data_IF_748713470262
#
_entry.id   IF_748713470262
#
_cell.length_a   1.000
_cell.length_b   1.000
_cell.length_c   1.000
_cell.angle_alpha   90.00
_cell.angle_beta   90.00
_cell.angle_gamma   90.00
#
_symmetry.space_group_name_H-M   'P 1'
#
loop_
_entity.id
_entity.type
_entity.pdbx_description
1 polymer ?
#
# COMPACT_ATOMS: atom_id res chain seq x y z
N UNK A 1 17.07 14.70 4.32
CA UNK A 1 16.17 14.82 3.00
C UNK A 1 15.53 14.47 1.86
N UNK A 2 14.62 14.01 1.93
CA UNK A 2 13.92 12.86 0.28
C UNK A 2 14.95 13.18 -0.66
N UNK A 3 14.56 12.33 -1.39
CA UNK A 3 15.14 12.25 -2.57
C UNK A 3 14.70 11.77 -4.04
N UNK A 4 13.01 11.76 -3.69
CA UNK A 4 12.49 12.18 -4.37
C UNK A 4 10.85 12.32 -4.14
N UNK A 5 10.27 13.30 -4.93
CA UNK A 5 8.82 14.09 -4.73
C UNK A 5 8.02 13.94 -6.10
N UNK A 6 6.97 13.50 -5.91
CA UNK A 6 5.42 14.03 -6.60
C UNK A 6 4.89 15.08 -6.54
N UNK A 7 5.06 15.64 -7.74
CA UNK A 7 4.88 17.25 -7.88
C UNK A 7 3.72 17.39 -8.86
N UNK A 8 3.25 18.42 -9.26
CA UNK A 8 2.40 19.26 -9.50
C UNK A 8 2.69 20.61 -9.78
N UNK A 9 3.08 21.26 -11.64
CA UNK A 9 3.53 22.64 -11.41
C UNK A 9 3.22 22.67 -13.26
N UNK A 10 2.73 24.07 -13.45
CA UNK A 10 2.46 24.24 -15.06
C UNK A 10 1.83 23.51 -15.89
N UNK A 11 0.82 22.52 -15.50
CA UNK A 11 0.38 21.91 -16.43
C UNK A 11 1.05 20.50 -16.74
N UNK A 12 1.97 20.31 -15.74
CA UNK A 12 3.41 18.68 -15.64
C UNK A 12 2.90 18.28 -14.57
N UNK A 13 3.21 16.94 -14.33
CA UNK A 13 2.82 15.92 -13.26
C UNK A 13 3.55 15.26 -13.42
N UNK A 14 4.01 14.71 -12.24
CA UNK A 14 4.67 13.48 -12.09
C UNK A 14 5.51 12.93 -11.00
N UNK A 15 6.70 12.14 -11.19
CA UNK A 15 7.99 11.81 -10.31
C UNK A 15 9.09 12.89 -10.62
N UNK A 16 9.82 13.30 -9.78
CA UNK A 16 11.13 13.83 -9.82
C UNK A 16 11.83 13.26 -8.84
N UNK A 17 13.09 13.40 -9.06
CA UNK A 17 14.38 12.40 -8.24
C UNK A 17 15.26 13.45 -8.25
N UNK A 18 16.02 13.51 -7.10
CA UNK A 18 17.17 14.33 -6.99
C UNK A 18 18.21 13.24 -7.97
N UNK A 19 18.83 14.21 -8.60
CA UNK A 19 20.52 13.36 -9.53
C UNK A 19 21.36 14.50 -9.37
N UNK A 20 22.38 13.95 -8.27
CA UNK A 20 23.58 14.97 -8.01
C UNK A 20 24.86 14.64 -8.94
N UNK A 21 24.79 13.64 -10.23
CA UNK A 21 25.78 13.74 -11.06
C UNK A 21 25.15 13.99 -12.69
N UNK A 22 23.83 14.94 -12.69
CA UNK A 22 24.08 15.24 -13.98
C UNK A 22 24.49 17.32 -13.70
N UNK A 23 25.49 17.44 -14.38
CA UNK A 23 26.05 18.84 -14.53
C UNK A 23 25.55 19.63 -15.17
N UNK A 24 24.29 19.32 -15.78
CA UNK A 24 23.33 20.39 -16.68
C UNK A 24 22.15 20.52 -15.82
N UNK A 25 22.43 20.16 -14.16
CA UNK A 25 21.44 20.52 -13.41
C UNK A 25 21.69 21.36 -12.44
N UNK A 26 23.29 21.49 -12.44
CA UNK A 26 24.04 22.70 -11.65
C UNK A 26 24.09 24.04 -11.88
N UNK A 27 23.34 25.09 -11.75
CA UNK A 27 22.98 26.58 -11.75
C UNK A 27 24.19 26.47 -11.13
N UNK A 28 24.71 27.84 -11.94
CA UNK A 28 25.62 28.51 -11.20
C UNK A 28 24.88 29.63 -10.13
N UNK A 29 24.86 30.02 -9.23
CA UNK A 29 24.52 30.59 -8.27
C UNK A 29 23.51 29.95 -7.03
N UNK A 30 23.31 28.91 -6.83
CA UNK A 30 22.34 27.77 -5.85
C UNK A 30 20.81 27.61 -6.29
N UNK A 31 20.20 27.80 -7.60
CA UNK A 31 19.38 27.58 -8.28
C UNK A 31 18.85 26.09 -8.54
N UNK A 32 17.91 25.25 -7.84
CA UNK A 32 17.74 23.95 -8.01
C UNK A 32 17.16 24.02 -9.44
N UNK A 33 17.65 23.22 -10.97
CA UNK A 33 16.99 22.82 -12.06
C UNK A 33 16.00 21.53 -12.13
N UNK A 34 14.48 21.92 -12.96
CA UNK A 34 13.99 20.65 -12.58
C UNK A 34 14.04 20.50 -14.14
N UNK A 35 14.20 18.91 -14.95
CA UNK A 35 13.82 18.82 -15.66
C UNK A 35 12.11 17.84 -16.06
N UNK A 36 11.72 17.83 -16.74
CA UNK A 36 10.39 17.43 -17.20
C UNK A 36 9.96 16.59 -18.46
N UNK A 37 9.51 15.28 -18.57
CA UNK A 37 9.78 14.58 -19.30
C UNK A 37 8.49 14.63 -20.42
N UNK A 38 8.31 14.65 -21.77
CA UNK A 38 6.90 14.78 -22.11
C UNK A 38 5.64 14.06 -21.68
N UNK A 39 6.26 12.78 -21.65
CA UNK A 39 5.01 11.92 -20.38
C UNK A 39 4.24 12.81 -19.69
N UNK A 40 5.07 13.79 -18.94
CA UNK A 40 4.64 14.37 -17.52
C UNK A 40 4.30 15.75 -17.95
N UNK A 41 4.09 16.09 -19.07
CA UNK A 41 3.15 17.36 -19.53
C UNK A 41 1.84 16.38 -20.23
N UNK A 42 1.15 17.67 -19.46
CA UNK A 42 -0.32 16.95 -19.49
C UNK A 42 -1.18 17.89 -20.48
N UNK A 43 -1.07 19.11 -20.01
CA UNK A 43 -1.20 20.10 -21.19
C UNK A 43 -0.58 21.48 -21.33
N UNK A 44 -0.55 22.20 -22.01
CA UNK A 44 0.26 22.85 -22.05
C UNK A 44 0.00 24.36 -21.23
N UNK A 45 0.40 25.04 -20.80
CA UNK A 45 -0.13 26.59 -20.17
C UNK A 45 0.49 27.60 -20.93
N UNK A 46 -0.25 29.16 -20.42
CA UNK A 46 0.53 30.17 -21.05
C UNK A 46 1.92 30.55 -20.82
N UNK A 47 2.58 31.24 -21.76
CA UNK A 47 4.00 31.37 -21.68
C UNK A 47 4.10 32.31 -20.13
N UNK A 48 3.16 33.01 -19.67
CA UNK A 48 3.35 34.17 -18.79
C UNK A 48 2.84 33.40 -17.27
N UNK A 49 2.73 32.86 -17.02
CA UNK A 49 2.21 31.65 -15.91
C UNK A 49 3.17 31.70 -15.07
N UNK A 50 3.22 32.40 -13.78
CA UNK A 50 4.18 31.61 -12.60
C UNK A 50 4.30 30.24 -12.80
N UNK A 51 5.27 29.99 -12.55
CA UNK A 51 6.56 29.11 -12.11
C UNK A 51 5.82 28.04 -10.14
N UNK A 52 4.88 27.86 -10.02
CA UNK A 52 4.48 27.11 -8.97
C UNK A 52 5.12 25.87 -9.19
N UNK A 53 5.80 25.12 -7.86
CA UNK A 53 6.35 24.24 -7.94
C UNK A 53 5.97 23.56 -6.37
N UNK A 54 4.50 22.45 -6.58
CA UNK A 54 3.82 21.74 -5.48
C UNK A 54 4.06 20.49 -5.04
N UNK A 55 4.98 20.31 -4.05
CA UNK A 55 4.98 19.07 -3.59
C UNK A 55 4.02 18.32 -2.97
N UNK A 56 3.29 17.12 -3.63
CA UNK A 56 2.28 16.04 -3.31
C UNK A 56 3.05 15.25 -2.43
N UNK A 57 3.68 14.38 -2.58
CA UNK A 57 4.35 13.70 -1.52
C UNK A 57 5.81 13.44 -1.95
N UNK A 58 6.74 13.39 -1.18
CA UNK A 58 8.11 12.88 -1.17
C UNK A 58 8.60 11.38 -0.48
N UNK A 59 9.57 10.83 -0.99
CA UNK A 59 10.08 10.21 -0.65
C UNK A 59 10.70 9.87 1.29
N UNK A 60 10.22 8.44 1.55
CA UNK A 60 9.76 8.54 3.07
C UNK A 60 9.79 7.23 3.77
N UNK A 61 10.17 6.81 4.59
CA UNK A 61 10.07 5.48 4.98
C UNK A 61 9.19 4.91 5.83
N UNK A 62 7.80 4.09 4.67
CA UNK A 62 6.44 3.96 5.00
C UNK A 62 6.60 2.08 5.54
N UNK A 63 6.19 1.93 6.57
CA UNK A 63 5.68 0.59 7.18
C UNK A 63 4.47 -0.54 5.84
N UNK A 64 4.93 -1.70 5.06
CA UNK A 64 4.06 -2.13 4.19
C UNK A 64 2.78 -3.13 5.15
N UNK A 65 1.95 -2.63 4.96
CA UNK A 65 0.89 -3.76 5.29
C UNK A 65 0.15 -4.40 3.85
N UNK A 66 -0.32 -5.89 4.58
CA UNK A 66 -0.83 -6.69 3.58
C UNK A 66 -2.39 -6.16 4.00
N UNK A 67 -2.78 -6.27 2.76
CA UNK A 67 -4.37 -6.24 2.69
C UNK A 67 -5.42 -7.37 1.85
N UNK A 68 -6.41 -7.35 2.34
CA UNK A 68 -7.43 -8.34 1.79
C UNK A 68 -6.96 -9.59 0.02
N UNK A 69 -7.23 -8.10 -0.79
CA UNK A 69 -6.84 -8.73 -2.25
C UNK A 69 -5.03 -9.12 -2.44
N UNK A 70 -4.16 -8.55 -1.73
CA UNK A 70 -2.86 -9.07 -1.75
C UNK A 70 -2.76 -10.18 -0.75
N UNK A 71 -3.28 -10.75 0.62
CA UNK A 71 -3.37 -11.79 0.87
C UNK A 71 -3.96 -13.28 -0.01
N UNK A 72 -5.23 -12.53 -0.58
CA UNK A 72 -5.65 -13.43 -1.29
C UNK A 72 -5.05 -14.03 -2.74
N UNK A 73 -4.65 -13.32 -3.15
CA UNK A 73 -3.77 -13.02 -4.59
C UNK A 73 -2.46 -13.93 -3.95
N UNK A 74 -1.60 -13.71 -3.01
CA UNK A 74 -0.73 -14.70 -3.04
C UNK A 74 -0.57 -15.66 -2.40
N UNK A 75 -1.54 -16.13 -1.27
CA UNK A 75 -2.24 -17.39 -1.31
C UNK A 75 -2.78 -18.33 -2.19
N UNK A 76 -3.28 -17.46 -3.10
CA UNK A 76 -3.82 -18.10 -4.41
C UNK A 76 -2.41 -18.66 -5.09
N UNK A 77 -1.62 -17.85 -5.37
CA UNK A 77 -0.19 -17.97 -6.17
C UNK A 77 0.45 -18.90 -5.84
N UNK A 78 0.82 -19.21 -4.25
CA UNK A 78 1.45 -19.92 -3.37
C UNK A 78 0.26 -21.37 -3.47
N UNK A 79 -1.22 -21.70 -3.92
CA UNK A 79 -1.55 -22.86 -3.67
C UNK A 79 -1.25 -23.50 -5.01
N UNK A 80 -1.37 -22.83 -6.22
CA UNK A 80 -0.98 -23.21 -7.52
C UNK A 80 0.59 -23.71 -7.24
N UNK A 81 1.30 -23.12 -6.57
CA UNK A 81 2.90 -24.14 -6.72
C UNK A 81 3.22 -24.91 -5.47
N UNK A 82 2.04 -24.91 -4.65
CA UNK A 82 2.33 -26.05 -4.04
C UNK A 82 2.71 -25.80 -2.38
N UNK A 83 2.87 -24.55 -1.93
CA UNK A 83 3.56 -23.56 -0.98
C UNK A 83 2.87 -23.10 -0.37
N UNK A 84 1.55 -23.07 -0.33
CA UNK A 84 0.23 -22.72 0.73
C UNK A 84 0.24 -22.91 2.09
N UNK A 85 0.80 -23.80 2.24
CA UNK A 85 1.13 -23.69 4.37
C UNK A 85 1.92 -23.11 4.54
N UNK A 86 3.37 -22.85 3.44
CA UNK A 86 4.37 -21.91 4.28
C UNK A 86 3.63 -20.53 4.61
N UNK A 87 3.09 -20.27 3.54
CA UNK A 87 2.46 -18.67 3.35
C UNK A 87 1.29 -18.48 4.20
N UNK A 88 0.10 -19.50 4.59
CA UNK A 88 -0.97 -19.10 5.68
C UNK A 88 -0.54 -19.45 6.92
N UNK A 89 0.75 -20.04 7.12
CA UNK A 89 1.14 -20.33 8.21
C UNK A 89 2.02 -18.95 9.03
N UNK A 90 2.23 -18.18 8.11
CA UNK A 90 3.63 -16.63 7.90
C UNK A 90 2.20 -16.19 8.48
N UNK A 91 1.21 -15.69 7.71
CA UNK A 91 -0.14 -14.65 7.66
C UNK A 91 -0.41 -14.94 9.03
N UNK A 92 -0.51 -16.04 9.51
CA UNK A 92 -1.26 -16.57 10.67
C UNK A 92 -0.20 -15.79 11.63
N UNK A 93 0.93 -16.09 11.90
CA UNK A 93 2.39 -15.98 12.75
C UNK A 93 2.07 -14.30 12.61
N UNK A 94 1.99 -13.52 11.34
CA UNK A 94 2.16 -11.74 11.14
C UNK A 94 1.00 -11.73 11.85
N UNK A 95 0.05 -12.34 11.78
CA UNK A 95 -1.59 -11.60 12.30
C UNK A 95 -1.39 -11.78 14.52
N UNK A 96 -0.52 -12.51 14.55
CA UNK A 96 -0.54 -13.08 15.99
C UNK A 96 0.26 -11.71 16.28
N UNK A 97 1.23 -11.67 15.97
CA UNK A 97 2.44 -10.70 15.94
C UNK A 97 1.84 -9.34 15.51
N UNK A 98 1.23 -8.55 15.23
CA UNK A 98 0.65 -7.76 15.17
C UNK A 98 -0.44 -7.25 16.00
N UNK A 99 -1.32 -8.57 16.51
CA UNK A 99 -1.93 -8.44 17.84
C UNK A 99 -1.34 -8.30 19.08
N UNK A 100 -0.19 -8.99 19.22
CA UNK A 100 0.60 -9.01 20.41
C UNK A 100 1.21 -7.66 20.66
N UNK A 101 1.68 -6.87 19.63
CA UNK A 101 1.79 -5.09 19.45
C UNK A 101 0.89 -4.68 20.05
N UNK A 102 -0.12 -4.71 19.14
CA UNK A 102 -1.28 -3.97 19.92
C UNK A 102 -1.34 -4.13 21.43
N UNK A 103 -1.80 -4.99 22.05
CA UNK A 103 -1.68 -5.70 23.13
C UNK A 103 -0.68 -4.83 24.10
N UNK A 104 0.42 -4.96 23.48
CA UNK A 104 1.95 -4.71 24.29
C UNK A 104 1.49 -2.86 24.47
N UNK A 105 1.17 -2.30 23.45
CA UNK A 105 1.36 -0.86 23.25
C UNK A 105 0.56 -0.43 24.75
N UNK A 106 -0.44 -1.08 24.96
CA UNK A 106 -1.22 -0.61 26.10
C UNK A 106 -0.86 -0.97 27.90
N UNK A 107 0.96 -1.80 27.91
CA UNK A 107 0.95 -2.12 28.97
C UNK A 107 2.31 -2.25 29.52
N UNK A 108 3.09 -2.51 28.10
CA UNK A 108 4.49 -2.38 28.16
C UNK A 108 4.89 -0.80 27.56
N UNK A 109 5.93 -1.02 28.81
CA UNK A 109 6.84 0.90 28.74
C UNK A 109 7.46 1.02 27.24
N UNK A 110 8.10 0.57 26.91
CA UNK A 110 8.97 0.79 25.73
C UNK A 110 8.07 0.68 24.55
N UNK A 111 7.11 -1.03 24.62
CA UNK A 111 5.83 -0.72 23.54
C UNK A 111 5.04 0.81 23.16
N UNK A 112 4.57 0.86 24.59
CA UNK A 112 3.62 2.49 24.71
C UNK A 112 4.46 3.38 24.05
N UNK A 113 5.59 3.75 24.03
CA UNK A 113 6.53 5.12 23.89
C UNK A 113 6.94 4.59 22.30
N UNK A 114 7.36 3.54 21.85
CA UNK A 114 7.19 3.00 20.56
C UNK A 114 5.41 3.53 19.64
N UNK A 115 4.58 2.99 20.11
CA UNK A 115 3.51 3.43 19.61
C UNK A 115 3.48 4.92 19.46
N UNK A 116 3.47 5.67 20.67
CA UNK A 116 3.72 7.04 20.36
C UNK A 116 4.45 8.03 19.50
N UNK A 117 5.83 7.23 19.03
CA UNK A 117 6.81 7.61 18.62
C UNK A 117 6.27 7.73 16.70
N UNK A 118 5.21 6.32 16.77
CA UNK A 118 4.64 6.22 15.43
C UNK A 118 3.64 7.19 14.81
N UNK A 119 3.36 7.83 15.84
CA UNK A 119 2.13 9.23 15.74
C UNK A 119 2.68 10.67 14.56
N UNK A 120 2.08 11.08 14.09
CA UNK A 120 2.61 12.65 13.68
C UNK A 120 3.82 13.11 14.83
N UNK A 121 4.29 14.20 14.00
CA UNK A 121 5.36 15.10 14.47
C UNK A 121 5.15 15.99 15.98
N UNK A 122 3.72 15.85 16.44
CA UNK A 122 3.49 16.82 17.01
C UNK A 122 3.71 17.00 18.70
N UNK A 123 4.54 15.24 19.38
CA UNK A 123 4.51 14.81 20.31
C UNK A 123 6.16 15.18 20.82
N UNK A 124 6.64 16.28 21.73
CA UNK A 124 7.72 16.18 22.14
C UNK A 124 8.50 14.94 22.89
N UNK A 125 7.91 13.57 22.80
CA UNK A 125 8.00 12.67 23.59
C UNK A 125 9.46 12.32 23.78
N UNK A 126 10.31 12.43 23.20
CA UNK A 126 11.54 12.16 23.24
C UNK A 126 12.31 12.88 24.92
N UNK A 127 11.47 13.46 25.12
CA UNK A 127 12.31 14.91 26.06
C UNK A 127 11.09 14.39 27.31
N UNK A 128 10.88 13.14 27.22
CA UNK A 128 10.41 12.32 28.76
C UNK A 128 10.50 11.20 28.85
N UNK A 129 10.68 10.56 30.41
CA UNK A 129 10.82 9.29 30.66
C UNK A 129 9.60 8.31 30.22
N UNK A 130 9.91 6.77 29.53
CA UNK A 130 9.00 5.89 29.32
C UNK A 130 8.43 6.13 29.99
N UNK A 131 8.25 5.87 31.85
CA UNK A 131 7.56 5.69 32.66
C UNK A 131 6.87 6.54 33.09
N UNK A 132 7.18 7.90 33.03
CA UNK A 132 6.10 9.05 32.96
C UNK A 132 5.28 9.17 31.77
N UNK A 133 5.52 8.60 31.06
CA UNK A 133 4.53 8.62 29.51
C UNK A 133 3.33 7.93 29.67
N UNK A 134 3.66 6.78 30.25
CA UNK A 134 2.99 5.52 30.22
C UNK A 134 1.43 5.85 31.39
N UNK A 135 1.79 6.72 32.68
CA UNK A 135 1.55 6.93 33.44
C UNK A 135 0.57 8.27 33.50
N UNK A 136 0.81 8.72 32.36
CA UNK A 136 0.37 10.48 31.69
C UNK A 136 -1.01 9.75 31.00
N UNK A 137 -2.27 10.53 31.45
CA UNK A 137 -3.70 10.47 31.12
C UNK A 137 -3.82 10.62 29.83
N UNK A 138 -2.96 11.58 29.35
CA UNK A 138 -3.81 11.83 28.02
C UNK A 138 -3.01 11.24 26.77
N UNK A 139 -1.26 10.69 27.08
CA UNK A 139 -0.66 9.83 26.37
C UNK A 139 -1.47 8.83 26.18
N UNK A 140 -2.02 8.35 27.29
CA UNK A 140 -2.52 6.58 27.66
C UNK A 140 -3.71 7.07 26.79
N UNK A 141 -4.58 7.59 26.65
CA UNK A 141 -5.70 8.14 25.73
C UNK A 141 -5.57 7.67 24.58
N UNK A 142 -4.53 8.53 24.05
CA UNK A 142 -4.08 8.52 22.41
C UNK A 142 -3.85 7.52 22.45
N UNK A 143 -2.95 6.38 23.15
CA UNK A 143 -2.17 5.02 22.70
C UNK A 143 -3.42 3.85 22.90
N UNK A 144 -4.28 4.13 23.57
CA UNK A 144 -5.94 3.70 23.72
C UNK A 144 -6.50 3.55 22.52
N UNK A 145 -7.01 4.65 22.09
CA UNK A 145 -7.35 4.78 20.62
C UNK A 145 -6.65 4.76 19.61
N UNK A 146 -5.76 4.88 19.51
CA UNK A 146 -4.92 3.92 18.55
C UNK A 146 -4.45 2.47 18.09
N UNK A 147 -4.65 1.76 19.50
CA UNK A 147 -4.94 0.81 19.45
C UNK A 147 -6.10 -0.03 18.82
N UNK A 148 -7.33 0.59 19.61
CA UNK A 148 -8.63 0.31 19.42
C UNK A 148 -9.21 0.20 17.41
N UNK A 149 -7.88 1.56 17.07
CA UNK A 149 -8.27 1.92 15.41
C UNK A 149 -7.42 0.87 15.02
N UNK A 150 -6.69 0.24 15.52
CA UNK A 150 -5.50 -0.71 14.78
C UNK A 150 -5.93 -1.78 14.66
N UNK A 151 -6.76 -2.19 16.11
CA UNK A 151 -7.56 -3.23 16.05
C UNK A 151 -8.61 -3.63 14.46
N UNK A 152 -9.28 -2.29 15.15
CA UNK A 152 -10.59 -2.23 14.20
C UNK A 152 -10.00 -2.17 12.49
N UNK A 153 -8.89 -1.71 11.87
CA UNK A 153 -7.95 -1.68 10.74
C UNK A 153 -8.11 -3.50 10.29
N UNK A 154 -7.06 -4.15 11.60
CA UNK A 154 -7.08 -5.53 11.35
C UNK A 154 -7.95 -6.46 11.44
N UNK A 155 -9.45 -6.01 11.82
CA UNK A 155 -10.35 -7.11 12.21
C UNK A 155 -11.36 -6.99 10.22
N UNK A 156 -11.59 -5.50 10.56
CA UNK A 156 -12.41 -4.93 9.45
C UNK A 156 -12.02 -4.38 8.06
N UNK A 157 -10.76 -4.59 7.63
CA UNK A 157 -9.60 -4.33 6.40
C UNK A 157 -8.89 -5.60 6.42
N UNK A 158 -8.83 -6.44 7.41
CA UNK A 158 -7.80 -7.35 7.08
C UNK A 158 -6.12 -6.50 6.76
N UNK A 159 -5.72 -5.17 7.80
CA UNK A 159 -4.75 -4.67 7.43
C UNK A 159 -3.94 -5.58 8.05
N UNK A 160 -3.11 -6.08 8.14
CA UNK A 160 -1.72 -6.97 8.95
C UNK A 160 -0.30 -6.46 8.41
N UNK A 161 0.15 -5.78 9.28
CA UNK A 161 1.54 -5.48 9.64
C UNK A 161 2.38 -6.07 9.11
N UNK A 162 3.31 -5.93 8.32
CA UNK A 162 4.81 -6.79 8.15
C UNK A 162 5.73 -5.99 8.54
N UNK A 163 6.41 -6.74 8.93
CA UNK A 163 7.96 -6.73 10.24
C UNK A 163 8.48 -5.42 9.19
N UNK A 164 9.16 -4.21 9.94
CA UNK A 164 10.00 -3.55 9.42
C UNK A 164 11.07 -3.89 8.44
N UNK A 165 11.58 -4.95 9.18
CA UNK A 165 12.61 -5.72 8.38
C UNK A 165 12.98 -6.94 7.24
N UNK A 166 11.12 -6.50 6.64
CA UNK A 166 10.86 -7.77 5.59
C UNK A 166 10.11 -6.76 4.16
N UNK A 167 9.30 -5.74 4.65
CA UNK A 167 8.79 -4.62 3.26
C UNK A 167 8.73 -3.38 3.76
N UNK A 168 8.64 -2.68 2.63
CA UNK A 168 8.26 -0.89 2.54
C UNK A 168 7.43 -0.67 1.92
N UNK A 169 6.62 0.14 1.92
CA UNK A 169 5.38 0.51 0.60
C UNK A 169 6.25 2.25 0.05
N UNK A 170 6.73 2.05 -0.96
CA UNK A 170 7.50 2.96 -1.41
C UNK A 170 7.07 3.67 -2.80
N UNK A 171 7.52 5.26 -3.35
CA UNK A 171 7.13 5.93 -4.24
C UNK A 171 8.34 4.84 -5.60
N UNK A 172 7.89 4.90 -6.64
CA UNK A 172 8.58 4.40 -8.14
C UNK A 172 9.49 5.78 -8.48
N UNK A 173 10.78 5.23 -9.02
CA UNK A 173 11.65 6.22 -9.91
C UNK A 173 12.07 5.23 -11.04
N UNK A 174 12.24 5.99 -11.86
CA UNK A 174 13.48 5.68 -13.22
C UNK A 174 14.75 5.35 -12.78
N UNK A 175 15.97 4.82 -13.15
CA UNK A 175 16.93 5.00 -13.53
C UNK A 175 17.63 5.67 -14.69
N UNK A 176 18.21 7.05 -14.17
CA UNK A 176 18.65 7.70 -15.36
C UNK A 176 20.06 7.62 -15.47
N UNK A 177 20.72 6.56 -14.95
CA UNK A 177 22.07 6.23 -15.39
C UNK A 177 22.18 5.40 -16.29
N UNK A 178 20.71 4.40 -16.17
CA UNK A 178 21.05 3.34 -17.07
C UNK A 178 22.19 1.72 -16.91
N UNK A 179 21.97 2.13 -15.43
CA UNK A 179 22.93 1.03 -15.17
C UNK A 179 22.47 -0.26 -14.46
N UNK A 180 21.46 -0.58 -14.17
CA UNK A 180 20.58 -1.32 -13.75
C UNK A 180 20.16 -2.43 -15.00
N UNK A 181 20.31 -3.32 -15.14
CA UNK A 181 19.99 -4.54 -16.19
C UNK A 181 18.87 -4.75 -16.13
N UNK A 182 17.83 -5.51 -16.71
CA UNK A 182 16.52 -5.74 -17.13
C UNK A 182 16.31 -7.01 -15.87
N UNK A 183 15.47 -6.75 -15.12
CA UNK A 183 14.81 -7.93 -13.89
C UNK A 183 15.53 -7.28 -12.78
N UNK A 184 16.64 -6.38 -12.60
CA UNK A 184 17.51 -5.51 -11.44
C UNK A 184 16.75 -4.54 -11.36
N UNK A 185 16.85 -3.89 -9.61
CA UNK A 185 16.26 -3.25 -9.19
C UNK A 185 17.27 -2.61 -8.20
N UNK A 186 16.91 -1.26 -7.84
CA UNK A 186 18.03 -0.72 -6.83
C UNK A 186 16.80 -0.52 -5.49
N UNK A 187 17.32 -0.47 -4.29
CA UNK A 187 16.45 -0.15 -3.40
C UNK A 187 17.43 0.21 -1.91
N UNK A 188 17.31 1.37 -1.90
CA UNK A 188 17.97 1.91 -0.42
C UNK A 188 16.61 2.55 0.41
N UNK A 189 16.71 2.53 2.10
CA UNK A 189 15.52 2.35 2.42
C UNK A 189 15.97 2.83 4.21
N UNK A 190 15.67 3.75 4.74
CA UNK A 190 15.58 3.89 6.09
C UNK A 190 15.57 2.97 6.93
N UNK A 191 16.09 2.37 8.01
CA UNK A 191 16.18 1.18 8.39
C UNK A 191 15.05 1.12 9.43
N UNK A 192 14.69 2.10 10.52
CA UNK A 192 14.12 2.81 11.54
C UNK A 192 13.01 3.43 10.81
N UNK A 193 11.87 2.94 10.36
CA UNK A 193 10.58 3.90 9.79
C UNK A 193 10.31 4.51 10.75
N UNK A 194 10.73 4.80 11.86
CA UNK A 194 9.81 6.15 13.11
C UNK A 194 11.15 6.98 13.35
N UNK A 195 12.31 7.09 12.96
CA UNK A 195 13.50 7.55 12.76
C UNK A 195 13.12 8.76 12.42
N UNK A 196 13.14 9.89 12.64
CA UNK A 196 12.53 11.03 12.77
C UNK A 196 14.14 12.64 12.52
N UNK A 197 15.32 11.35 12.67
CA UNK A 197 16.74 11.82 12.54
C UNK A 197 16.62 12.68 11.19
N UNK A 198 17.43 13.69 11.12
CA UNK A 198 17.60 14.46 9.46
C UNK A 198 18.82 13.48 8.75
N UNK A 199 19.61 12.81 9.48
CA UNK A 199 20.87 11.94 8.72
C UNK A 199 20.18 10.33 9.81
N UNK A 200 18.99 9.48 8.78
CA UNK A 200 18.66 8.11 9.40
C UNK A 200 19.65 7.29 8.73
N UNK A 201 20.20 6.15 9.57
CA UNK A 201 20.49 4.64 9.10
C UNK A 201 20.19 4.27 8.04
N UNK A 202 20.52 4.07 6.70
CA UNK A 202 20.26 3.63 5.53
C UNK A 202 20.57 2.26 5.63
N UNK A 203 19.65 1.32 4.69
CA UNK A 203 20.67 0.06 4.39
C UNK A 203 20.19 -0.01 2.72
N UNK A 204 21.52 -1.02 2.15
CA UNK A 204 21.38 -1.17 0.56
C UNK A 204 20.57 -2.58 0.74
N UNK A 205 19.28 -2.59 0.10
CA UNK A 205 19.25 -3.89 0.34
C UNK A 205 19.57 -4.94 -1.27
N UNK A 206 19.72 -6.06 -1.07
CA UNK A 206 20.84 -7.16 -2.20
C UNK A 206 20.01 -8.31 -1.82
N UNK A 207 19.69 -9.12 -3.12
CA UNK A 207 18.81 -10.31 -3.03
C UNK A 207 17.55 -10.22 -3.49
N UNK A 208 16.03 -11.40 -4.33
CA UNK A 208 15.44 -11.44 -4.52
C UNK A 208 14.19 -10.75 -3.31
N UNK A 209 13.60 -9.80 -4.68
CA UNK A 209 12.25 -9.17 -3.57
C UNK A 209 11.26 -9.59 -4.48
N UNK A 210 9.88 -9.47 -3.69
CA UNK A 210 8.36 -9.00 -4.20
C UNK A 210 8.17 -7.65 -4.38
N UNK A 211 7.90 -7.40 -5.40
CA UNK A 211 7.02 -6.32 -5.72
C UNK A 211 5.64 -6.30 -6.13
N UNK A 212 4.87 -5.38 -5.83
CA UNK A 212 3.22 -5.42 -6.11
C UNK A 212 2.53 -4.07 -5.59
N UNK A 213 1.76 -3.63 -6.66
CA UNK A 213 0.82 -2.64 -6.39
C UNK A 213 -0.60 -2.76 -6.19
N UNK A 214 -1.56 -1.82 -5.25
CA UNK A 214 -2.82 -1.58 -4.93
C UNK A 214 -3.60 -0.74 -5.85
N UNK A 215 -4.57 -1.06 -5.96
CA UNK A 215 -5.70 -2.00 -6.10
C UNK A 215 -4.65 -3.24 -7.24
N UNK A 216 -5.02 -4.66 -7.02
CA UNK A 216 -4.24 -5.69 -7.72
C UNK A 216 -5.68 -6.45 -8.03
N UNK A 217 -5.69 -7.46 -9.32
CA UNK A 217 -6.38 -8.08 -9.91
C UNK A 217 -6.48 -9.53 -10.65
N UNK A 218 -4.51 -9.51 -10.91
CA UNK A 218 -4.00 -10.67 -11.46
C UNK A 218 -3.04 -11.52 -10.46
N UNK A 219 -2.78 -12.64 -10.78
CA UNK A 219 -1.98 -13.50 -10.22
C UNK A 219 -0.38 -13.07 -10.63
N UNK A 220 -0.04 -12.28 -11.84
CA UNK A 220 0.67 -11.75 -12.29
C UNK A 220 1.27 -10.45 -11.66
N UNK A 221 -0.08 -9.47 -10.76
CA UNK A 221 0.48 -8.00 -10.34
C UNK A 221 1.53 -8.41 -9.19
N UNK A 222 2.07 -9.79 -8.78
CA UNK A 222 3.08 -10.02 -7.89
C UNK A 222 4.60 -10.47 -8.65
N UNK A 223 5.14 -9.55 -8.74
CA UNK A 223 6.69 -9.41 -9.65
C UNK A 223 7.61 -9.82 -8.89
N UNK A 224 8.36 -10.41 -9.09
CA UNK A 224 9.42 -10.46 -8.65
C UNK A 224 11.07 -9.73 -9.40
N UNK A 225 11.97 -9.19 -8.51
CA UNK A 225 13.30 -8.95 -9.24
C UNK A 225 14.09 -9.21 -7.90
N UNK A 226 15.57 -8.83 -8.81
CA UNK A 226 16.91 -9.10 -7.95
C UNK A 226 16.79 -7.04 -7.60
N UNK A 227 17.32 -6.96 -6.70
CA UNK A 227 17.81 -5.83 -6.33
C UNK A 227 19.42 -5.92 -5.62
N UNK A 228 20.09 -4.78 -6.44
CA UNK A 228 21.29 -4.87 -6.36
C UNK A 228 21.54 -3.95 -5.92
N UNK A 229 23.17 -4.13 -5.13
CA UNK A 229 24.12 -3.47 -4.76
C UNK A 229 24.80 -2.09 -6.10
N UNK A 230 24.03 -0.93 -5.99
CA UNK A 230 24.91 0.07 -7.42
C UNK A 230 25.12 1.44 -6.54
N UNK A 231 26.35 1.66 -6.63
CA UNK A 231 27.11 2.73 -5.95
C UNK A 231 26.62 4.01 -6.92
N UNK A 232 26.44 4.00 -7.70
CA UNK A 232 26.04 5.38 -9.17
C UNK A 232 24.06 5.45 -8.33
N UNK A 233 23.53 4.96 -7.87
CA UNK A 233 21.91 5.00 -7.27
C UNK A 233 21.81 5.17 -5.52
N UNK A 234 22.92 5.63 -4.75
CA UNK A 234 22.87 5.80 -3.64
C UNK A 234 22.15 7.13 -2.96
N UNK A 235 22.17 7.94 -3.92
CA UNK A 235 21.28 8.80 -3.29
C UNK A 235 19.77 8.78 -3.78
N UNK A 236 19.20 7.81 -4.46
CA UNK A 236 17.75 7.35 -3.91
C UNK A 236 17.57 7.08 -2.72
N UNK A 237 16.72 7.09 -1.80
CA UNK A 237 16.33 6.61 -0.29
C UNK A 237 15.12 6.59 -0.01
N UNK A 238 14.89 5.62 0.29
CA UNK A 238 13.06 5.26 0.73
C UNK A 238 12.33 5.41 -0.84
N UNK A 239 12.84 5.16 -1.87
CA UNK A 239 12.57 4.66 -3.29
C UNK A 239 12.61 3.51 -3.70
N UNK A 240 12.22 2.69 -4.31
CA UNK A 240 12.28 1.50 -5.69
C UNK A 240 12.56 2.29 -6.88
N UNK A 241 13.84 2.12 -7.36
CA UNK A 241 14.42 2.53 -8.82
C UNK A 241 14.20 1.24 -10.02
N UNK A 242 14.01 1.51 -10.39
CA UNK A 242 13.55 0.26 -11.56
C UNK A 242 14.37 0.58 -13.24
N UNK A 243 14.72 -0.12 -13.78
CA UNK A 243 15.01 -0.28 -14.95
C UNK A 243 14.92 0.29 -15.88
N UNK A 244 15.48 1.16 -16.60
CA UNK A 244 15.00 2.17 -18.00
C UNK A 244 15.62 0.82 -19.41
N UNK A 245 15.56 -0.38 -19.30
CA UNK A 245 15.80 -0.99 -20.28
C UNK A 245 15.31 -1.96 -20.41
N UNK A 246 14.57 -3.01 -21.15
CA UNK A 246 14.06 -4.14 -21.53
C UNK A 246 12.67 -3.53 -22.65
N UNK A 247 12.23 -5.04 -22.76
CA UNK A 247 10.98 -5.00 -23.82
C UNK A 247 9.88 -4.66 -23.01
N UNK A 248 9.52 -4.46 -21.94
CA UNK A 248 8.21 -3.80 -21.27
C UNK A 248 9.17 -3.03 -19.78
N UNK A 249 8.42 -2.38 -19.36
CA UNK A 249 8.80 -1.84 -18.08
C UNK A 249 8.07 -2.50 -16.97
N UNK A 250 9.36 -2.85 -15.72
CA UNK A 250 8.34 -3.69 -14.33
C UNK A 250 7.67 -2.73 -13.73
N UNK A 251 7.16 -1.56 -13.54
CA UNK A 251 5.94 -0.84 -13.24
C UNK A 251 5.09 -1.18 -14.06
N UNK A 252 4.75 -1.38 -15.57
CA UNK A 252 3.61 -1.69 -16.15
C UNK A 252 3.20 -3.21 -16.08
N UNK A 253 4.13 -4.07 -15.94
CA UNK A 253 3.79 -5.22 -15.43
C UNK A 253 3.23 -5.65 -14.19
N UNK A 254 3.14 -4.57 -13.35
CA UNK A 254 2.49 -4.23 -11.87
C UNK A 254 1.13 -3.46 -11.98
N UNK A 255 -0.42 -4.31 -12.38
CA UNK A 255 -1.64 -3.65 -12.55
C UNK A 255 -1.48 -2.49 -13.29
N UNK A 256 -0.71 -2.39 -14.40
CA UNK A 256 -0.24 -1.40 -15.46
C UNK A 256 -0.23 0.05 -14.73
N UNK A 257 0.99 -0.06 -14.16
CA UNK A 257 1.79 1.36 -13.32
C UNK A 257 2.59 1.97 -14.22
N UNK A 258 2.60 3.25 -13.60
CA UNK A 258 3.35 4.29 -14.17
C UNK A 258 4.35 4.78 -13.00
N UNK A 259 5.06 5.66 -13.42
CA UNK A 259 6.18 6.43 -12.56
C UNK A 259 5.36 7.95 -12.21
N UNK A 260 4.15 8.19 -12.28
CA UNK A 260 3.42 9.55 -11.69
C UNK A 260 3.19 9.77 -10.39
N UNK A 261 3.50 8.41 -9.79
CA UNK A 261 3.68 8.76 -8.52
C UNK A 261 2.51 7.55 -7.56
N UNK A 262 2.49 6.69 -8.18
CA UNK A 262 2.29 5.05 -7.79
C UNK A 262 3.30 4.56 -6.74
N UNK A 263 2.62 4.23 -6.13
CA UNK A 263 3.65 3.33 -4.99
C UNK A 263 3.23 1.96 -4.68
N UNK A 264 4.40 1.35 -4.69
CA UNK A 264 4.96 0.06 -4.70
C UNK A 264 4.80 -0.42 -2.99
N UNK A 265 4.21 -1.76 -2.89
CA UNK A 265 4.87 -2.80 -1.79
C UNK A 265 6.05 -3.88 -2.15
N UNK A 266 7.21 -3.01 -1.76
CA UNK A 266 8.37 -4.05 -1.92
C UNK A 266 8.43 -4.54 -0.89
N UNK A 267 8.36 -5.85 -0.90
CA UNK A 267 9.21 -7.24 0.59
C UNK A 267 9.52 -8.18 0.16
N UNK A 268 10.25 -8.54 1.29
CA UNK A 268 11.63 -9.51 0.79
C UNK A 268 11.32 -10.88 2.16
N UNK A 269 10.06 -11.12 2.52
CA UNK A 269 10.01 -11.92 3.50
C UNK A 269 9.81 -13.42 3.20
N UNK A 270 11.21 -14.28 3.26
CA UNK A 270 11.26 -15.96 2.75
C UNK A 270 9.94 -16.30 2.38
N UNK A 271 9.04 -16.56 3.13
CA UNK A 271 7.94 -16.90 2.77
C UNK A 271 7.41 -16.70 2.04
N UNK A 272 7.00 -15.19 1.28
CA UNK A 272 5.89 -15.22 0.39
C UNK A 272 7.28 -14.86 -1.15
N UNK A 273 8.26 -15.39 -0.95
CA UNK A 273 9.34 -15.23 -2.19
C UNK A 273 8.64 -16.51 -3.48
N UNK A 274 7.59 -15.99 -3.56
CA UNK A 274 7.06 -17.45 -4.97
C UNK A 274 7.87 -17.35 -6.40
N UNK A 275 7.43 -18.14 -6.85
CA UNK A 275 7.90 -18.14 -8.64
C UNK A 275 7.12 -17.43 -9.49
N UNK A 276 7.68 -17.13 -11.06
CA UNK A 276 7.03 -16.04 -11.53
C UNK A 276 5.66 -16.67 -12.44
N UNK A 277 4.75 -15.57 -12.57
CA UNK A 277 3.66 -15.79 -13.20
C UNK A 277 4.12 -14.48 -14.77
N UNK A 278 3.05 -15.10 -15.52
CA UNK A 278 3.14 -14.01 -16.59
C UNK A 278 2.43 -12.78 -16.23
N UNK A 279 2.58 -11.55 -16.64
CA UNK A 279 2.27 -10.65 -16.21
C UNK A 279 0.83 -10.35 -17.42
N UNK A 280 -0.05 -9.77 -16.63
CA UNK A 280 -1.04 -9.62 -17.21
C UNK A 280 -0.85 -8.19 -18.23
N UNK A 281 -1.93 -8.69 -19.15
CA UNK A 281 -1.96 -7.52 -20.28
C UNK A 281 -2.63 -6.00 -20.01
N UNK A 282 -2.18 -4.92 -19.81
CA UNK A 282 -3.27 -3.76 -19.20
C UNK A 282 -3.01 -2.64 -20.52
N UNK A 283 -3.67 -3.14 -21.86
CA UNK A 283 -3.85 -2.27 -22.92
C UNK A 283 -4.43 -0.90 -22.14
N UNK A 284 -3.95 -0.06 -22.70
CA UNK A 284 -4.36 1.92 -22.30
C UNK A 284 -5.45 1.58 -23.82
N UNK A 285 -6.20 2.46 -23.72
CA UNK A 285 -7.90 2.56 -24.10
C UNK A 285 -7.01 3.91 -25.25
N UNK A 286 -7.53 3.91 -26.25
CA UNK A 286 -6.95 5.09 -27.41
C UNK A 286 -7.55 5.86 -27.27
N UNK A 287 -6.80 6.94 -26.84
CA UNK A 287 -7.76 8.02 -26.77
C UNK A 287 -7.15 9.28 -27.68
N UNK A 288 -7.80 9.73 -28.39
CA UNK A 288 -7.85 10.75 -29.42
C UNK A 288 -7.58 12.41 -28.68
N UNK A 289 -6.57 12.74 -28.66
CA UNK A 289 -6.12 14.16 -28.27
C UNK A 289 -6.98 15.27 -28.86
N UNK A 290 -7.94 16.21 -28.81
CA UNK A 290 -8.46 17.09 -29.54
C UNK A 290 -7.23 18.41 -29.04
N UNK A 291 -6.97 18.82 -30.06
CA UNK A 291 -6.32 19.89 -30.41
C UNK A 291 -6.43 20.72 -30.17
N UNK A 292 -7.66 21.37 -30.40
CA UNK A 292 -8.77 22.61 -30.32
C UNK A 292 -9.69 22.36 -29.60
N UNK A 293 -10.19 23.02 -28.38
CA UNK A 293 -11.66 22.61 -27.71
C UNK A 293 -11.98 24.28 -27.04
N UNK A 294 -13.94 24.29 -27.40
CA UNK A 294 -13.93 25.82 -27.08
C UNK A 294 -14.35 25.42 -25.79
N UNK A 295 -15.22 26.76 -24.87
CA UNK A 295 -14.92 26.93 -23.80
C UNK A 295 -16.56 25.99 -23.28
N UNK A 296 -17.57 25.88 -24.53
CA UNK A 296 -18.63 25.26 -24.48
C UNK A 296 -18.18 23.87 -24.38
N UNK A 297 -17.40 23.30 -25.54
CA UNK A 297 -16.99 21.84 -25.42
C UNK A 297 -16.41 21.58 -23.87
N UNK A 298 -15.60 22.31 -23.66
CA UNK A 298 -14.87 21.78 -22.60
C UNK A 298 -16.13 21.53 -21.09
N UNK A 299 -16.82 22.44 -21.15
CA UNK A 299 -17.96 22.10 -20.25
C UNK A 299 -18.79 21.00 -20.77
N UNK A 300 -19.71 20.90 -21.92
CA UNK A 300 -20.17 19.94 -22.02
C UNK A 300 -19.43 18.57 -21.55
N UNK A 301 -18.03 18.46 -21.91
CA UNK A 301 -17.36 17.26 -22.05
C UNK A 301 -17.04 17.05 -20.42
N UNK A 302 -17.09 17.97 -19.25
CA UNK A 302 -16.93 18.23 -17.88
C UNK A 302 -18.27 17.14 -17.42
N UNK A 303 -19.34 18.10 -18.02
CA UNK A 303 -21.00 17.68 -17.39
C UNK A 303 -20.76 16.44 -17.71
N UNK A 304 -20.75 15.72 -18.54
CA UNK A 304 -20.96 14.55 -20.01
C UNK A 304 -20.16 13.77 -18.47
N UNK A 305 -18.58 13.67 -18.41
CA UNK A 305 -18.10 13.20 -17.78
C UNK A 305 -18.50 13.02 -16.60
N UNK A 306 -18.87 13.84 -15.44
CA UNK A 306 -19.59 13.77 -14.34
C UNK A 306 -20.61 13.10 -14.06
N UNK A 307 -21.86 13.42 -15.35
CA UNK A 307 -22.96 12.24 -15.57
C UNK A 307 -23.02 10.49 -15.40
N UNK A 308 -21.52 10.22 -16.10
CA UNK A 308 -21.06 9.24 -16.60
C UNK A 308 -20.55 8.32 -15.52
N UNK A 309 -19.36 9.65 -14.67
CA UNK A 309 -18.82 9.25 -13.43
C UNK A 309 -19.78 8.82 -12.14
N UNK A 310 -20.78 9.82 -12.03
CA UNK A 310 -21.96 9.82 -10.95
C UNK A 310 -22.84 8.34 -11.09
N UNK A 311 -23.12 7.55 -12.25
CA UNK A 311 -23.64 6.81 -12.80
C UNK A 311 -22.93 5.23 -12.91
N UNK A 312 -21.90 4.92 -13.30
CA UNK A 312 -20.64 3.86 -13.72
C UNK A 312 -19.75 3.90 -12.68
N UNK A 313 -19.42 4.81 -11.83
CA UNK A 313 -18.18 4.87 -10.97
C UNK A 313 -18.63 3.44 -9.74
N UNK A 314 -18.10 2.15 -9.71
CA UNK A 314 -18.41 1.06 -9.82
C UNK A 314 -16.94 0.42 -8.98
N UNK A 315 -15.93 1.04 -8.93
CA UNK A 315 -14.78 0.49 -8.25
C UNK A 315 -14.67 -0.60 -7.34
N UNK A 316 -15.34 -0.01 -6.19
CA UNK A 316 -15.08 -0.29 -5.08
C UNK A 316 -16.36 -1.61 -4.84
N UNK A 317 -17.36 -1.42 -5.63
CA UNK A 317 -18.27 -2.74 -5.83
C UNK A 317 -17.60 -3.90 -6.65
N UNK A 318 -16.78 -3.51 -7.31
CA UNK A 318 -16.29 -4.55 -8.69
C UNK A 318 -15.48 -5.63 -7.54
N UNK A 319 -14.66 -4.55 -6.90
CA UNK A 319 -13.51 -4.87 -6.03
C UNK A 319 -13.74 -6.18 -4.52
N UNK A 320 -15.17 -5.87 -4.21
CA UNK A 320 -15.74 -6.38 -2.81
C UNK A 320 -16.31 -7.56 -3.61
N UNK A 321 -16.92 -7.73 -4.86
CA UNK A 321 -17.67 -8.97 -5.65
C UNK A 321 -16.33 -9.86 -6.10
N UNK A 322 -15.41 -9.39 -6.79
CA UNK A 322 -14.17 -10.02 -7.33
C UNK A 322 -13.31 -10.59 -5.69
N UNK A 323 -13.24 -10.03 -4.57
CA UNK A 323 -12.91 -10.90 -3.79
C UNK A 323 -13.59 -12.00 -3.18
N UNK A 324 -14.95 -11.96 -3.33
CA UNK A 324 -15.92 -12.63 -2.97
C UNK A 324 -16.00 -13.95 -3.58
N UNK A 325 -15.95 -13.80 -4.91
CA UNK A 325 -15.30 -14.92 -5.70
C UNK A 325 -14.47 -15.49 -6.12
N UNK A 326 -13.61 -14.68 -5.57
CA UNK A 326 -11.75 -15.60 -4.96
C UNK A 326 -12.20 -16.02 -3.98
N UNK A 327 -12.86 -16.05 -3.12
CA UNK A 327 -13.27 -16.83 -2.18
C UNK A 327 -13.95 -17.65 -2.34
N UNK A 328 -13.92 -18.32 -3.19
CA UNK A 328 -15.08 -19.42 -4.09
C UNK A 328 -14.61 -19.98 -4.77
N UNK A 329 -13.38 -19.55 -5.74
CA UNK A 329 -13.20 -19.93 -6.86
C UNK A 329 -11.77 -19.73 -7.24
N UNK A 330 -10.74 -20.19 -8.18
CA UNK A 330 -10.11 -19.96 -8.87
C UNK A 330 -9.86 -18.24 -9.68
N UNK A 331 -9.14 -18.01 -9.90
CA UNK A 331 -8.77 -16.87 -10.96
C UNK A 331 -9.45 -17.04 -12.19
N UNK A 332 -9.09 -18.18 -12.57
CA UNK A 332 -9.20 -18.91 -14.51
C UNK A 332 -10.94 -18.79 -14.24
N UNK A 333 -11.42 -18.41 -13.02
CA UNK A 333 -13.07 -18.90 -12.98
C UNK A 333 -14.09 -17.51 -13.84
N UNK A 334 -14.84 -17.90 -14.90
CA UNK A 334 -15.30 -17.11 -15.81
C UNK A 334 -15.82 -15.61 -15.56
N UNK A 335 -16.32 -15.66 -13.76
CA UNK A 335 -16.87 -14.70 -13.16
C UNK A 335 -15.83 -13.71 -12.67
N UNK A 336 -14.75 -14.42 -12.06
CA UNK A 336 -13.49 -13.60 -11.31
C UNK A 336 -12.99 -13.42 -12.62
N UNK A 337 -12.25 -13.85 -13.67
CA UNK A 337 -11.74 -13.07 -14.51
C UNK A 337 -12.21 -11.55 -15.94
N UNK A 338 -13.72 -11.91 -15.34
CA UNK A 338 -14.29 -10.96 -15.74
C UNK A 338 -14.63 -9.48 -15.03
N UNK A 339 -14.36 -10.08 -13.66
CA UNK A 339 -14.26 -8.89 -12.15
C UNK A 339 -12.87 -8.51 -12.78
N UNK A 340 -11.98 -8.98 -13.31
CA UNK A 340 -10.40 -8.74 -12.65
C UNK A 340 -10.48 -7.68 -14.21
N UNK A 341 -10.59 -7.92 -15.17
CA UNK A 341 -10.75 -7.02 -16.36
C UNK A 341 -11.55 -5.41 -16.28
N UNK A 342 -13.08 -5.72 -15.75
CA UNK A 342 -13.84 -4.98 -15.32
C UNK A 342 -13.05 -3.68 -13.90
N UNK A 343 -12.03 -4.92 -13.21
CA UNK A 343 -11.24 -3.40 -12.18
C UNK A 343 -10.34 -2.83 -12.36
N UNK A 344 -9.45 -3.52 -13.77
CA UNK A 344 -8.79 -2.95 -14.47
C UNK A 344 -9.54 -1.84 -15.66
N UNK A 345 -9.74 -1.78 -16.20
CA UNK A 345 -11.04 -0.48 -16.76
C UNK A 345 -11.64 0.50 -15.42
N UNK A 346 -11.83 0.04 -13.92
CA UNK A 346 -12.49 1.07 -13.22
C UNK A 346 -10.89 1.84 -12.94
N UNK A 347 -10.06 1.41 -12.90
CA UNK A 347 -8.65 1.60 -12.15
C UNK A 347 -8.78 3.13 -13.27
N UNK A 348 -8.54 2.77 -14.13
CA UNK A 348 -7.88 4.07 -14.93
C UNK A 348 -9.33 4.86 -15.73
N UNK A 349 -10.45 4.46 -14.79
CA UNK A 349 -11.44 5.18 -15.73
C UNK A 349 -11.59 7.29 -15.85
N UNK A 350 -10.65 7.37 -14.73
CA UNK A 350 -10.12 8.83 -14.36
C UNK A 350 -9.19 9.52 -15.47
N UNK A 351 -8.05 8.50 -15.79
CA UNK A 351 -7.19 8.83 -16.74
C UNK A 351 -7.82 8.78 -18.07
N UNK A 352 -9.00 8.01 -18.46
CA UNK A 352 -9.49 7.21 -20.01
C UNK A 352 -10.61 8.36 -20.19
N UNK A 353 -11.39 8.28 -19.32
CA UNK A 353 -12.90 8.40 -19.31
C UNK A 353 -13.93 7.71 -19.66
N UNK A 354 -13.07 6.02 -20.00
CA UNK A 354 -13.72 4.83 -20.21
C UNK A 354 -14.31 4.22 -18.34
N UNK A 355 -15.60 3.46 -18.70
CA UNK A 355 -16.09 3.39 -17.31
C UNK A 355 -16.13 1.84 -17.67
N UNK A 356 -16.08 1.04 -16.77
CA UNK A 356 -16.23 -0.27 -16.59
C UNK A 356 -17.60 -0.78 -16.44
N UNK A 357 -17.92 -2.14 -17.35
CA UNK A 357 -19.15 -2.38 -17.17
C UNK A 357 -19.90 -2.53 -15.93
N UNK A 358 -21.71 -2.41 -15.59
CA UNK A 358 -21.84 -2.50 -14.62
C UNK A 358 -22.12 -3.76 -14.12
N UNK A 359 -22.15 -4.00 -12.53
CA UNK A 359 -22.12 -5.52 -12.05
C UNK A 359 -23.32 -6.11 -12.62
N UNK A 360 -23.25 -7.69 -13.53
CA UNK A 360 -24.37 -7.75 -13.86
C UNK A 360 -24.69 -9.18 -12.16
N UNK A 361 -25.92 -9.36 -12.56
CA UNK A 361 -26.73 -10.18 -10.92
C UNK A 361 -26.42 -11.38 -10.50
N UNK A 362 -25.29 -11.80 -11.13
CA UNK A 362 -24.70 -13.19 -11.43
C UNK A 362 -23.41 -12.91 -10.69
N UNK A 363 -22.97 -11.71 -10.89
CA UNK A 363 -21.55 -11.31 -10.81
C UNK A 363 -21.97 -10.84 -8.82
N UNK A 364 -23.03 -10.43 -7.90
CA UNK A 364 -23.62 -10.69 -6.81
C UNK A 364 -23.27 -11.49 -6.09
N UNK A 365 -22.33 -11.50 -4.82
CA UNK A 365 -22.71 -12.69 -4.47
C UNK A 365 -23.95 -12.23 -3.37
N UNK A 366 -24.52 -13.68 -3.79
CA UNK A 366 -26.11 -13.65 -2.68
C UNK A 366 -25.84 -13.57 -1.19
N UNK A 367 -24.62 -14.47 -1.21
CA UNK A 367 -23.92 -14.35 0.26
C UNK A 367 -22.25 -13.96 -0.10
N UNK A 368 -22.30 -12.85 0.98
CA UNK A 368 -20.47 -12.31 0.77
C UNK A 368 -19.80 -13.12 2.49
N UNK A 369 -18.67 -13.74 1.99
CA UNK A 369 -17.94 -14.03 2.97
C UNK A 369 -17.79 -13.01 4.05
N UNK A 370 -17.72 -14.23 5.10
CA UNK A 370 -17.71 -13.48 6.88
C UNK A 370 -16.80 -12.43 6.93
N UNK A 371 -15.59 -12.65 6.08
CA UNK A 371 -14.86 -12.14 6.46
C UNK A 371 -14.70 -10.67 6.18
N UNK A 372 -15.19 -10.13 4.99
CA UNK A 372 -15.73 -8.82 4.73
C UNK A 372 -16.43 -7.72 5.40
N UNK A 373 -16.98 -8.30 6.69
CA UNK A 373 -17.84 -7.92 7.76
C UNK A 373 -18.97 -6.88 7.36
N UNK A 374 -20.01 -7.16 6.11
CA UNK A 374 -20.74 -6.51 5.23
C UNK A 374 -21.81 -6.61 6.31
N UNK A 375 -22.01 -5.88 7.73
CA UNK A 375 -22.99 -5.78 8.78
C UNK A 375 -24.40 -6.31 8.60
N UNK A 376 -25.11 -5.51 7.32
CA UNK A 376 -26.20 -5.89 6.71
C UNK A 376 -26.75 -6.69 5.69
N UNK A 377 -25.63 -7.60 5.28
CA UNK A 377 -25.65 -8.35 4.21
C UNK A 377 -25.59 -10.02 4.45
N UNK A 378 -26.10 -10.84 4.24
CA UNK A 378 -26.07 -12.24 4.77
C UNK A 378 -24.68 -12.33 4.25
N UNK A 379 -24.54 -13.75 5.03
CA UNK A 379 -22.86 -14.02 5.04
C UNK A 379 -22.28 -15.49 5.14
N UNK A 380 -21.78 -16.39 4.68
CA UNK A 380 -21.12 -17.63 4.66
C UNK A 380 -19.63 -17.96 5.61
N UNK A 381 -19.37 -18.57 5.77
CA UNK A 381 -17.94 -19.64 6.17
C UNK A 381 -17.52 -19.97 5.08
N UNK A 382 -16.58 -18.95 4.50
CA UNK A 382 -15.19 -19.43 3.27
C UNK A 382 -14.56 -20.44 3.91
N UNK A 383 -14.11 -21.41 3.32
CA UNK A 383 -12.85 -22.12 3.86
C UNK A 383 -11.51 -21.39 3.21
N UNK A 384 -11.57 -20.25 2.74
CA UNK A 384 -10.65 -19.48 2.14
C UNK A 384 -9.93 -18.60 3.57
N UNK A 385 -8.61 -18.42 4.03
CA UNK A 385 -7.54 -18.27 4.92
C UNK A 385 -8.12 -16.52 5.45
N UNK A 386 -8.49 -16.26 4.65
CA UNK A 386 -9.14 -14.89 5.33
C UNK A 386 -10.30 -15.17 5.79
N UNK A 387 -10.86 -16.01 6.11
CA UNK A 387 -12.26 -16.39 7.18
C UNK A 387 -11.50 -16.99 8.27
N UNK A 388 -10.58 -17.78 8.61
CA UNK A 388 -9.98 -18.39 9.79
C UNK A 388 -9.29 -16.83 10.15
N UNK A 389 -8.41 -15.93 9.61
CA UNK A 389 -7.76 -14.87 10.27
C UNK A 389 -8.92 -14.04 10.50
N UNK A 390 -10.10 -13.89 9.67
CA UNK A 390 -11.56 -12.77 10.55
C UNK A 390 -11.93 -13.51 11.80
N UNK A 391 -11.97 -14.55 11.90
CA UNK A 391 -12.87 -15.24 13.34
C UNK A 391 -11.82 -14.87 14.55
N UNK A 392 -10.29 -15.16 14.08
CA UNK A 392 -8.99 -14.83 15.27
C UNK A 392 -9.48 -13.45 15.40
N UNK A 393 -9.77 -12.34 14.62
CA UNK A 393 -9.98 -10.56 13.95
C UNK A 393 -10.87 -10.25 15.13
N UNK A 394 -12.18 -11.26 14.67
CA UNK A 394 -13.10 -10.68 16.07
C UNK A 394 -13.46 -10.65 17.39
N UNK A 395 -12.54 -11.80 17.71
CA UNK A 395 -12.35 -12.55 19.44
C UNK A 395 -11.88 -11.20 19.84
N UNK A 396 -10.58 -11.34 19.00
CA UNK A 396 -8.96 -9.91 19.55
C UNK A 396 -10.31 -8.69 19.85
N UNK A 397 -10.95 -8.47 18.59
CA UNK A 397 -11.18 -6.66 18.56
C UNK A 397 -12.45 -6.70 19.55
N UNK A 398 -13.19 -7.63 20.06
CA UNK A 398 -13.51 -7.74 21.26
C UNK A 398 -12.98 -7.78 22.63
N UNK A 399 -11.78 -8.13 22.97
CA UNK A 399 -10.80 -8.65 23.79
C UNK A 399 -10.50 -6.66 24.26
N UNK A 400 -10.22 -5.99 22.92
CA UNK A 400 -9.64 -4.62 22.68
C UNK A 400 -10.48 -3.61 23.23
N UNK A 401 -11.70 -3.73 22.89
CA UNK A 401 -12.91 -2.98 23.69
C UNK A 401 -13.08 -3.64 24.77
N UNK A 402 -13.09 -4.87 25.36
CA UNK A 402 -13.19 -5.04 26.64
C UNK A 402 -12.63 -4.29 27.55
N UNK A 403 -11.26 -4.29 27.65
CA UNK A 403 -9.87 -3.73 27.96
C UNK A 403 -10.04 -2.18 28.16
N UNK A 404 -10.44 -1.67 26.97
CA UNK A 404 -10.57 -0.20 27.32
C UNK A 404 -12.19 -0.02 27.90
N UNK A 405 -12.90 -0.86 27.73
CA UNK A 405 -14.23 -0.89 28.66
C UNK A 405 -13.95 -0.67 30.41
N UNK A 406 -12.81 -1.62 30.88
CA UNK A 406 -12.19 -1.81 31.93
C UNK A 406 -11.57 -0.77 32.75
N UNK A 407 -11.00 -0.35 31.81
CA UNK A 407 -9.69 0.53 31.75
C UNK A 407 -10.27 2.10 31.97
N UNK A 408 -11.38 2.21 31.33
CA UNK A 408 -12.28 3.71 31.54
C UNK A 408 -12.91 3.72 32.52
N UNK A 409 -13.19 1.96 33.23
CA UNK A 409 -14.10 2.16 34.50
C UNK A 409 -13.20 2.32 35.79
N UNK A 410 -11.65 2.55 35.78
CA UNK A 410 -10.66 1.90 36.57
C UNK A 410 -10.73 0.63 37.69
N UNK A 411 -11.04 -0.56 36.92
CA UNK A 411 -12.19 -1.90 37.86
C UNK A 411 -10.66 -3.08 37.50
N UNK A 412 -9.84 -3.27 37.39
CA UNK A 412 -9.20 -4.33 36.69
C UNK A 412 -7.34 -4.57 37.01
N UNK A 413 -7.28 -5.06 38.23
CA UNK A 413 -5.35 -5.20 38.66
C UNK A 413 -5.04 -5.73 37.49
N UNK A 414 -3.30 -5.66 36.64
CA UNK A 414 -2.41 -5.74 35.70
C UNK A 414 -2.23 -7.33 35.64
N UNK A 415 -2.75 -7.75 36.32
CA UNK A 415 -2.44 -9.46 36.75
C UNK A 415 -3.49 -9.89 36.19
N UNK A 416 -4.65 -9.57 36.63
CA UNK A 416 -5.58 -10.24 36.00
C UNK A 416 -5.75 -10.49 34.35
N UNK A 417 -5.77 -8.86 33.58
CA UNK A 417 -5.52 -8.65 32.03
C UNK A 417 -4.57 -9.62 31.79
N UNK A 418 -3.11 -9.53 32.35
CA UNK A 418 -2.22 -10.90 31.66
C UNK A 418 -2.49 -11.99 31.94
N UNK A 419 -2.88 -12.24 33.03
CA UNK A 419 -3.75 -13.74 33.31
C UNK A 419 -4.27 -14.32 31.84
N UNK A 420 -5.70 -13.46 32.23
CA UNK A 420 -6.74 -13.72 30.87
C UNK A 420 -6.13 -13.49 29.49
N UNK A 421 -5.03 -12.59 29.33
CA UNK A 421 -4.30 -12.63 28.29
C UNK A 421 -3.38 -13.79 27.53
N UNK A 422 -2.85 -14.62 28.84
CA UNK A 422 -1.84 -15.44 28.66
C UNK A 422 -3.05 -17.13 28.63
N UNK A 423 -4.10 -16.68 29.34
CA UNK A 423 -4.68 -17.96 29.10
C UNK A 423 -5.13 -18.40 27.99
N UNK A 424 -5.98 -17.25 27.25
CA UNK A 424 -6.19 -17.13 25.88
C UNK A 424 -5.46 -17.04 24.57
N UNK A 425 -4.03 -16.86 24.66
CA UNK A 425 -3.00 -17.07 23.98
C UNK A 425 -2.63 -18.70 24.11
N UNK A 426 -2.64 -19.39 25.25
CA UNK A 426 -2.19 -20.65 25.14
C UNK A 426 -3.53 -21.24 24.68
N UNK A 427 -5.06 -20.89 24.53
CA UNK A 427 -5.95 -21.44 24.05
C UNK A 427 -6.41 -21.50 22.46
N UNK A 428 -5.43 -20.52 21.86
CA UNK A 428 -5.67 -20.59 20.22
C UNK A 428 -4.01 -21.52 19.85
#
# INVERSE_FOLDING_TARGET
MPSAFQFRSLGCKGMVAIDPYNQNLVSNGGQYLVMFRDSQMKFKTRAEAEIDFDVIKYSAPCPLKLHRSFIALLVTLAKDQGRWQIVERRIHELFTDAFIDILKSLFDTNAFSKALRGLPKHFPIDKFYPEQLIQESFFRSIVEVNAVSLAKQLNSKCQIPLPTALGRTVLGVLDETGTLRPGEVFFQYTEDVYSKSENPQLIVHQGKIGITKSPMFHLGDIRYATAVDNPYLYHHKDVIVFCNHGERPLPDEIGGGDLDGDTFSVFWDPAFMLDHVEAADYPSPDTSYLQKVTVDELHHAHASFRMDYEQYNNLEQISNCYISHLALHHPDHVEVEKLAKNGDVAVNSFKSGVFADPIQPQQKPVYFPAFMNKRHEPSFQSSHILNNVHKRCAKIYLMVQLVQDNLCKKRMDKNVIEFEASEYARNI
#
